data_IF_252596625574
#
_entry.id   IF_252596625574
#
_cell.length_a   1.000
_cell.length_b   1.000
_cell.length_c   1.000
_cell.angle_alpha   90.00
_cell.angle_beta   90.00
_cell.angle_gamma   90.00
#
_symmetry.space_group_name_H-M   'P 1'
#
loop_
_entity.id
_entity.type
_entity.pdbx_description
1 polymer ?
#
# COMPACT_ATOMS: atom_id res chain seq x y z
N UNK A 1 19.36 -1.49 4.60
CA UNK A 1 18.36 -1.24 4.38
C UNK A 1 17.42 -0.59 5.87
N UNK A 2 16.98 0.67 5.55
CA UNK A 2 16.29 1.95 6.60
C UNK A 2 14.91 0.70 7.34
N UNK A 3 15.40 0.31 8.81
CA UNK A 3 13.77 0.00 9.39
C UNK A 3 12.77 0.52 9.00
N UNK A 4 11.78 -0.05 8.01
CA UNK A 4 10.78 0.71 7.80
C UNK A 4 9.54 0.25 8.84
N UNK A 5 8.93 2.01 8.91
CA UNK A 5 8.29 2.07 10.67
C UNK A 5 6.75 2.59 10.22
N UNK A 6 5.34 2.37 10.43
CA UNK A 6 4.36 2.97 10.29
C UNK A 6 4.76 4.28 11.00
N UNK A 7 3.95 5.34 10.71
CA UNK A 7 3.49 6.72 10.99
C UNK A 7 3.41 6.82 12.50
N UNK A 8 4.17 7.74 13.51
CA UNK A 8 3.78 7.47 14.85
C UNK A 8 2.21 8.49 15.04
N UNK A 9 2.32 9.17 14.04
CA UNK A 9 0.07 9.98 13.99
C UNK A 9 -0.20 9.06 13.06
N UNK A 10 -1.12 8.53 13.46
CA UNK A 10 -2.10 7.71 12.52
C UNK A 10 -3.51 8.15 12.71
N UNK A 11 -4.74 8.21 11.51
CA UNK A 11 -5.78 8.43 11.45
C UNK A 11 -6.94 7.93 12.69
N UNK A 12 -7.68 8.06 12.96
CA UNK A 12 -8.21 7.44 13.92
C UNK A 12 -9.18 6.33 13.02
N UNK A 13 -9.63 6.57 11.99
CA UNK A 13 -10.67 5.57 11.29
C UNK A 13 -10.02 5.21 9.83
N UNK A 14 -10.56 4.43 8.96
CA UNK A 14 -10.39 4.64 7.20
C UNK A 14 -11.59 3.43 7.27
N UNK A 15 -12.39 3.94 6.37
CA UNK A 15 -13.10 3.44 4.98
C UNK A 15 -13.06 3.02 4.27
N UNK A 16 -13.34 2.51 2.50
CA UNK A 16 -13.39 2.26 2.04
C UNK A 16 -14.46 2.87 1.21
N UNK A 17 -14.73 3.90 -0.28
CA UNK A 17 -15.47 4.97 -0.46
C UNK A 17 -16.31 3.31 -0.65
N UNK A 18 -18.11 3.95 -1.00
CA UNK A 18 -18.76 2.95 -1.60
C UNK A 18 -18.60 2.33 -3.23
N UNK A 19 -17.94 3.19 -4.04
CA UNK A 19 -17.19 2.76 -5.05
C UNK A 19 -16.03 2.04 -5.39
N UNK A 20 -14.58 2.29 -4.15
CA UNK A 20 -13.70 1.39 -3.85
C UNK A 20 -14.21 0.18 -3.41
N UNK A 21 -15.33 0.19 -2.50
CA UNK A 21 -15.89 -1.65 -2.02
C UNK A 21 -16.36 -1.90 -3.16
N UNK A 22 -16.88 -1.57 -4.29
CA UNK A 22 -17.40 -2.19 -5.51
C UNK A 22 -16.19 -2.68 -6.32
N UNK A 23 -15.05 -1.81 -6.48
CA UNK A 23 -13.84 -1.85 -6.96
C UNK A 23 -13.23 -3.19 -6.58
N UNK A 24 -13.23 -3.24 -5.11
CA UNK A 24 -12.13 -4.46 -4.52
C UNK A 24 -13.08 -5.76 -4.99
N UNK A 25 -14.54 -5.54 -4.80
CA UNK A 25 -15.45 -6.66 -4.86
C UNK A 25 -15.00 -7.52 -6.32
N UNK A 26 -15.05 -6.29 -6.98
CA UNK A 26 -14.27 -6.87 -8.30
C UNK A 26 -12.58 -7.84 -8.35
N UNK A 27 -12.02 -6.74 -7.53
CA UNK A 27 -10.55 -7.19 -7.76
C UNK A 27 -10.72 -8.86 -7.46
N UNK A 28 -11.21 -9.17 -6.06
CA UNK A 28 -11.41 -10.40 -4.97
C UNK A 28 -12.02 -11.44 -5.75
N UNK A 29 -12.94 -11.12 -7.17
CA UNK A 29 -13.64 -11.99 -7.58
C UNK A 29 -12.74 -12.78 -8.75
N UNK A 30 -11.34 -12.04 -9.17
CA UNK A 30 -10.14 -12.35 -9.90
C UNK A 30 -9.57 -13.72 -9.00
N UNK A 31 -9.84 -13.71 -8.21
CA UNK A 31 -8.69 -15.15 -7.87
C UNK A 31 -10.27 -15.96 -7.43
N UNK A 32 -9.39 -17.56 -7.75
CA UNK A 32 -10.00 -18.72 -7.35
C UNK A 32 -10.64 -18.86 -5.84
N UNK A 33 -11.49 -19.55 -5.53
CA UNK A 33 -11.97 -19.58 -4.23
C UNK A 33 -11.01 -19.77 -3.31
N UNK A 34 -10.83 -19.31 -2.10
CA UNK A 34 -9.96 -20.34 -1.27
C UNK A 34 -8.51 -19.63 -0.89
N UNK A 35 -8.16 -18.67 -2.29
CA UNK A 35 -7.61 -17.91 -2.67
C UNK A 35 -7.60 -16.42 -2.82
N UNK A 36 -8.17 -15.87 -2.48
CA UNK A 36 -8.76 -14.52 -1.96
C UNK A 36 -7.79 -13.57 -1.45
N UNK A 37 -6.77 -14.20 -0.23
CA UNK A 37 -5.70 -13.57 0.24
C UNK A 37 -4.58 -12.85 -1.19
N UNK A 38 -4.76 -13.93 -2.15
CA UNK A 38 -4.10 -12.64 -3.17
C UNK A 38 -4.29 -11.45 -3.91
N UNK A 39 -5.41 -11.06 -3.27
CA UNK A 39 -5.85 -9.86 -3.83
C UNK A 39 -5.39 -8.46 -2.54
N UNK A 40 -4.39 -8.96 -1.77
CA UNK A 40 -3.94 -8.02 -0.77
C UNK A 40 -3.21 -6.79 -1.29
N UNK A 41 -2.04 -7.00 -2.22
CA UNK A 41 -1.13 -5.91 -2.69
C UNK A 41 -2.28 -4.79 -4.02
N UNK A 42 -3.34 -5.43 -5.07
CA UNK A 42 -3.71 -4.44 -5.39
C UNK A 42 -5.29 -3.43 -4.54
N UNK A 43 -5.41 -4.39 -3.11
CA UNK A 43 -6.42 -4.15 -1.98
C UNK A 43 -5.46 -2.68 -1.07
N UNK A 44 -4.52 -3.16 -0.61
CA UNK A 44 -3.45 -1.95 -0.26
C UNK A 44 -3.34 -0.87 -1.48
N UNK A 45 -3.25 -1.11 -2.41
CA UNK A 45 -2.77 0.10 -3.85
C UNK A 45 -4.05 0.84 -3.31
N UNK A 46 -4.69 0.37 -3.21
CA UNK A 46 -6.16 1.06 -3.88
C UNK A 46 -6.22 1.65 -2.15
N UNK A 47 -6.20 2.00 -1.29
CA UNK A 47 -6.38 1.69 -0.28
C UNK A 47 -5.34 2.99 0.60
N UNK A 48 -3.99 3.03 -0.10
CA UNK A 48 -2.78 4.07 -0.36
C UNK A 48 -3.16 5.20 -1.21
N UNK A 49 -3.90 4.87 -2.47
CA UNK A 49 -4.54 6.09 -2.99
C UNK A 49 -5.98 6.71 -2.72
N UNK A 50 -6.72 6.35 -2.05
CA UNK A 50 -7.95 6.85 -1.14
C UNK A 50 -7.53 7.76 0.01
N UNK A 51 -6.08 7.11 0.32
CA UNK A 51 -5.97 7.96 2.14
C UNK A 51 -4.74 9.02 1.47
N UNK A 52 -4.58 9.59 0.47
CA UNK A 52 -4.10 10.30 -0.14
C UNK A 52 -2.64 9.80 -0.56
N UNK A 53 -2.12 9.07 -0.66
CA UNK A 53 -0.82 9.08 -1.27
C UNK A 53 0.39 7.95 -0.34
N UNK A 54 -0.57 7.51 0.83
CA UNK A 54 0.16 6.75 1.85
C UNK A 54 -1.06 5.69 2.69
N UNK A 55 0.00 4.75 3.62
CA UNK A 55 -1.16 3.87 4.05
C UNK A 55 -1.10 3.82 5.87
N UNK A 56 -1.84 4.09 5.76
CA UNK A 56 -2.25 4.30 7.53
C UNK A 56 -2.57 2.89 8.48
N UNK A 57 -2.48 2.54 9.48
CA UNK A 57 -2.20 1.49 10.41
C UNK A 57 -4.07 0.79 9.91
N UNK A 58 -4.92 2.02 10.28
CA UNK A 58 -6.70 1.77 9.77
C UNK A 58 -6.60 1.00 8.73
N UNK A 59 -6.15 1.24 7.44
CA UNK A 59 -6.41 1.00 6.20
C UNK A 59 -5.40 -0.54 6.25
N UNK A 60 -4.74 -0.92 6.13
CA UNK A 60 -4.41 -2.18 6.40
C UNK A 60 -5.24 -3.02 7.40
N UNK A 61 -5.26 -2.27 8.48
CA UNK A 61 -6.51 -3.17 8.99
C UNK A 61 -7.69 -3.34 8.49
N UNK A 62 -8.14 -2.45 7.72
CA UNK A 62 -9.60 -2.84 7.15
C UNK A 62 -9.83 -3.94 5.55
N UNK A 63 -8.10 -3.63 4.99
CA UNK A 63 -7.82 -4.65 3.95
C UNK A 63 -7.75 -6.33 4.77
N UNK A 64 -7.11 -5.85 6.16
CA UNK A 64 -6.62 -7.53 6.70
C UNK A 64 -8.64 -8.16 7.11
N UNK A 65 -9.41 -7.67 7.35
CA UNK A 65 -10.67 -7.60 7.82
C UNK A 65 -11.21 -8.02 6.41
N UNK A 66 -10.84 -7.17 5.65
CA UNK A 66 -12.13 -7.53 4.17
C UNK A 66 -11.64 -9.12 4.03
N UNK A 67 -10.30 -9.66 3.76
CA UNK A 67 -9.92 -10.58 3.18
C UNK A 67 -9.70 -11.76 4.15
N UNK A 68 -9.91 -11.56 5.14
CA UNK A 68 -10.05 -12.38 6.21
C UNK A 68 -8.70 -13.13 6.81
N UNK A 69 -7.78 -12.20 6.79
CA UNK A 69 -6.36 -12.33 6.76
C UNK A 69 -5.70 -11.95 8.10
N UNK A 70 -4.98 -13.03 8.93
CA UNK A 70 -4.26 -12.36 10.21
C UNK A 70 -4.34 -10.86 9.60
N UNK A 71 -3.78 -9.88 10.23
CA UNK A 71 -3.14 -8.32 10.42
C UNK A 71 -1.74 -8.21 10.28
N UNK A 72 -0.84 -9.32 10.84
CA UNK A 72 0.68 -9.23 10.58
C UNK A 72 0.79 -9.67 9.51
N UNK A 73 -0.15 -10.27 8.59
CA UNK A 73 0.37 -11.14 7.26
C UNK A 73 0.60 -9.59 6.34
N UNK A 74 -0.87 -8.72 6.40
CA UNK A 74 -1.16 -7.69 5.47
C UNK A 74 0.26 -6.57 5.90
N UNK A 75 0.45 -6.72 6.90
CA UNK A 75 1.58 -5.49 7.75
C UNK A 75 3.08 -5.98 7.27
N UNK A 76 3.41 -7.20 6.81
CA UNK A 76 4.53 -7.97 6.42
C UNK A 76 4.45 -7.66 5.07
N UNK A 77 3.15 -7.93 3.96
CA UNK A 77 3.46 -7.15 2.60
C UNK A 77 3.94 -5.90 2.70
N UNK A 78 3.11 -4.89 3.36
CA UNK A 78 2.95 -3.73 3.38
C UNK A 78 4.39 -2.89 3.87
N UNK A 79 5.28 -3.61 5.01
CA UNK A 79 6.67 -3.57 5.11
C UNK A 79 7.25 -3.74 4.17
N UNK A 80 7.43 -4.79 3.40
CA UNK A 80 8.18 -5.58 2.64
C UNK A 80 8.14 -5.14 0.97
N UNK A 81 7.31 -4.51 0.41
CA UNK A 81 7.42 -3.83 -0.67
C UNK A 81 7.39 -2.35 -0.66
N UNK A 82 8.42 -1.33 -1.06
CA UNK A 82 8.50 -0.27 -0.72
C UNK A 82 8.12 0.78 -2.15
N UNK A 83 7.01 0.20 -3.01
CA UNK A 83 5.75 1.43 -3.38
C UNK A 83 4.47 1.74 -1.88
N UNK A 84 4.80 1.17 -1.03
CA UNK A 84 3.76 1.41 0.10
C UNK A 84 4.53 2.21 1.22
N UNK A 85 3.45 3.68 1.06
CA UNK A 85 4.19 4.67 1.96
C UNK A 85 3.95 4.02 3.26
N UNK A 86 4.94 4.31 4.17
CA UNK A 86 4.00 3.80 5.43
C UNK A 86 4.23 5.18 6.62
N UNK A 87 4.55 6.20 6.20
CA UNK A 87 4.30 7.72 6.74
C UNK A 87 3.47 8.69 5.38
N UNK A 88 3.03 9.96 5.88
CA UNK A 88 2.62 10.37 4.89
C UNK A 88 3.63 11.14 4.58
N UNK A 89 2.79 11.16 2.45
CA UNK A 89 4.14 11.71 1.28
C UNK A 89 3.61 13.13 1.16
N UNK A 90 4.05 14.07 0.07
CA UNK A 90 3.48 14.96 -0.16
C UNK A 90 2.60 14.71 -1.09
N UNK A 91 1.64 15.70 -2.12
CA UNK A 91 1.04 15.77 -3.10
C UNK A 91 1.68 14.66 -4.40
N UNK A 92 3.14 15.20 -4.40
CA UNK A 92 3.78 14.58 -5.73
C UNK A 92 4.91 13.83 -4.83
N UNK A 93 4.81 12.75 -4.79
CA UNK A 93 5.94 11.55 -4.37
C UNK A 93 6.95 11.39 -5.76
N UNK A 94 7.73 11.88 -5.73
CA UNK A 94 9.07 11.79 -6.82
C UNK A 94 10.51 10.92 -6.74
N UNK A 95 9.79 9.95 -7.55
CA UNK A 95 11.24 9.19 -7.09
C UNK A 95 12.18 8.72 -8.65
N UNK A 96 13.41 9.51 -8.28
CA UNK A 96 14.50 9.40 -9.28
C UNK A 96 15.00 8.02 -8.96
N UNK A 97 15.57 7.23 -10.20
CA UNK A 97 16.34 6.22 -10.33
C UNK A 97 17.19 6.42 -9.94
N UNK A 98 18.13 5.69 -8.84
CA UNK A 98 19.28 5.59 -8.36
C UNK A 98 20.15 4.35 -8.61
N UNK A 99 19.50 3.85 -9.58
CA UNK A 99 20.45 2.17 -10.73
C UNK A 99 21.83 2.48 -11.02
N UNK A 100 22.64 2.38 -11.64
CA UNK A 100 23.97 2.01 -12.24
C UNK A 100 23.81 2.66 -13.80
N UNK A 101 22.38 1.97 -13.98
CA UNK A 101 22.63 2.49 -15.70
C UNK A 101 22.08 4.04 -15.29
N UNK A 102 20.89 4.49 -14.50
CA UNK A 102 20.76 5.75 -14.76
C UNK A 102 21.55 6.74 -14.00
N UNK A 103 22.71 5.98 -13.14
CA UNK A 103 23.65 7.12 -12.54
C UNK A 103 24.92 7.20 -13.82
N UNK A 104 25.36 6.23 -14.63
CA UNK A 104 25.94 6.37 -15.44
C UNK A 104 25.50 7.37 -16.84
N UNK A 105 24.22 7.81 -16.77
CA UNK A 105 23.76 8.57 -17.47
C UNK A 105 23.44 10.01 -16.90
N UNK A 106 24.04 10.03 -15.77
CA UNK A 106 24.12 11.45 -15.43
C UNK A 106 23.04 11.50 -14.09
N UNK A 107 22.35 10.48 -13.66
CA UNK A 107 20.86 10.82 -12.72
C UNK A 107 21.52 11.65 -11.54
N UNK A 108 22.57 11.69 -10.97
CA UNK A 108 22.89 12.49 -10.07
C UNK A 108 22.89 14.05 -10.12
N UNK A 109 22.90 14.04 -11.80
CA UNK A 109 22.99 15.75 -11.92
C UNK A 109 21.45 16.49 -12.19
N UNK A 110 20.12 15.52 -12.39
CA UNK A 110 18.78 16.04 -12.20
C UNK A 110 18.15 16.63 -11.05
#
# INVERSE_FOLDING_TARGET
MSVRRLAAVQPESFAFTAENEAWIDRQIAKYPEGRQASAVVPLLWKAQEQAGGWLPEPAIRAVAERLGMARIRVLEIATFYTMFNLEPVGRHFVQLCGTTHCMMRGSEEL
#
